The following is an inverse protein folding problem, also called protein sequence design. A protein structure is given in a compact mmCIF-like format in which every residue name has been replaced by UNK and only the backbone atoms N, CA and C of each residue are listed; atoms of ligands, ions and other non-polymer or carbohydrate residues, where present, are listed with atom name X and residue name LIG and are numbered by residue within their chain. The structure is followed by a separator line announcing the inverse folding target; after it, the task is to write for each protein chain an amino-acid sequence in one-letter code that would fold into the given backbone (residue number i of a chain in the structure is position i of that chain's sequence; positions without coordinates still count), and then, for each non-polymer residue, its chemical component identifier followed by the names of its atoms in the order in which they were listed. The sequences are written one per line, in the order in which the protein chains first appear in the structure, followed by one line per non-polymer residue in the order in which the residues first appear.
data_IF_277367549142
#
_entry.id   IF_277367549142
#
_cell.length_a   1.000
_cell.length_b   1.000
_cell.length_c   1.000
_cell.angle_alpha   90.00
_cell.angle_beta   90.00
_cell.angle_gamma   90.00
#
_symmetry.space_group_name_H-M   'P 1'
#
loop_
_entity.id
_entity.type
_entity.pdbx_description
1 polymer ?
#
# COMPACT_ATOMS: atom_id res chain seq x y z
N UNK A 1 -3.52 7.48 15.19
CA UNK A 1 -3.74 8.42 14.32
C UNK A 1 -4.87 8.16 12.90
N UNK A 2 -3.22 7.76 11.85
CA UNK A 2 -4.32 7.07 10.71
C UNK A 2 -4.90 5.95 10.55
N UNK A 3 -5.47 5.04 11.50
CA UNK A 3 -6.19 4.16 11.50
C UNK A 3 -7.64 4.51 12.68
N UNK A 4 -7.78 5.48 13.05
CA UNK A 4 -8.48 5.27 14.49
C UNK A 4 -8.75 6.98 14.49
N UNK A 5 -8.55 7.92 13.40
CA UNK A 5 -8.35 9.71 13.53
C UNK A 5 -9.94 9.39 13.55
N UNK A 6 -11.22 9.12 13.26
CA UNK A 6 -12.45 9.00 13.54
C UNK A 6 -13.15 8.84 14.64
N UNK A 7 -12.40 7.58 15.30
CA UNK A 7 -12.90 7.50 17.09
C UNK A 7 -11.94 8.72 17.67
N UNK A 8 -10.99 9.15 17.71
CA UNK A 8 -10.34 10.14 18.23
C UNK A 8 -11.35 11.09 18.03
N UNK A 9 -11.71 11.95 17.08
CA UNK A 9 -12.47 13.07 16.60
C UNK A 9 -13.57 13.25 17.19
N UNK A 10 -14.44 11.77 17.13
CA UNK A 10 -15.62 11.63 18.44
C UNK A 10 -15.80 11.81 19.21
N UNK A 11 -14.37 11.15 20.35
CA UNK A 11 -14.08 11.04 21.54
C UNK A 11 -13.78 12.99 22.28
N UNK A 12 -12.60 13.53 21.58
CA UNK A 12 -11.63 14.43 21.84
C UNK A 12 -12.59 15.50 21.06
N UNK A 13 -12.80 15.86 19.97
CA UNK A 13 -13.03 17.02 19.03
C UNK A 13 -12.19 17.32 18.44
N UNK A 14 -12.68 17.87 16.66
CA UNK A 14 -11.74 18.61 16.38
C UNK A 14 -10.21 19.11 16.31
N UNK A 15 -10.15 20.06 17.55
CA UNK A 15 -9.18 20.70 18.12
C UNK A 15 -8.39 20.47 18.52
N UNK A 16 -8.97 19.18 19.08
CA UNK A 16 -8.01 18.49 20.08
C UNK A 16 -7.07 17.87 18.86
N UNK A 17 -7.75 17.46 17.65
CA UNK A 17 -7.07 16.31 16.69
C UNK A 17 -5.91 17.05 15.71
N UNK A 18 -6.55 18.58 15.41
CA UNK A 18 -5.29 19.67 15.09
C UNK A 18 -4.15 19.72 15.71
N UNK A 19 -3.87 19.52 16.69
CA UNK A 19 -2.51 19.53 17.70
C UNK A 19 -1.78 18.36 17.86
N UNK A 20 -2.64 17.23 17.59
CA UNK A 20 -1.86 15.67 18.01
C UNK A 20 -1.65 14.57 16.40
N UNK A 21 -0.59 14.25 16.54
CA UNK A 21 0.68 14.67 16.95
C UNK A 21 1.54 15.78 16.55
N UNK A 22 1.75 16.67 17.29
CA UNK A 22 2.41 18.16 16.56
C UNK A 22 3.94 17.67 15.67
N UNK A 23 3.97 17.30 15.06
CA UNK A 23 5.17 16.82 14.07
C UNK A 23 5.62 18.43 13.58
N UNK A 24 5.09 19.06 12.42
CA UNK A 24 5.64 19.85 12.74
C UNK A 24 6.35 21.07 13.52
N UNK A 25 5.65 21.33 14.72
CA UNK A 25 6.06 22.30 15.69
C UNK A 25 7.29 21.18 16.28
N UNK A 26 7.27 20.12 16.67
CA UNK A 26 8.70 19.63 17.16
C UNK A 26 10.02 19.64 16.13
N UNK A 27 9.76 20.03 15.06
CA UNK A 27 10.40 19.95 13.70
C UNK A 27 10.90 22.13 13.81
N UNK A 28 9.99 22.45 13.71
CA UNK A 28 10.19 23.95 14.02
C UNK A 28 11.26 24.67 15.48
N UNK A 29 10.94 23.70 16.10
CA UNK A 29 11.64 23.61 17.32
C UNK A 29 12.99 23.30 16.94
N UNK A 30 13.49 22.63 15.93
CA UNK A 30 14.98 21.96 15.93
C UNK A 30 15.12 20.72 17.16
N UNK A 31 13.73 20.02 17.12
CA UNK A 31 14.20 18.58 17.39
C UNK A 31 13.86 17.42 16.56
N UNK A 32 14.85 16.54 17.18
CA UNK A 32 15.07 15.40 16.27
C UNK A 32 13.53 15.00 16.40
N UNK A 33 13.21 13.94 15.23
CA UNK A 33 11.90 13.34 15.14
C UNK A 33 11.86 12.37 13.75
N UNK A 34 12.12 10.72 14.47
CA UNK A 34 11.39 9.79 13.48
C UNK A 34 10.57 9.01 13.61
N UNK A 35 10.18 8.79 12.62
CA UNK A 35 9.06 7.74 12.40
C UNK A 35 8.95 6.31 12.64
N UNK A 36 7.76 5.61 13.15
CA UNK A 36 7.70 3.98 13.15
C UNK A 36 6.25 3.96 12.50
N UNK A 37 6.14 2.69 12.79
CA UNK A 37 4.54 2.29 12.08
C UNK A 37 3.74 1.57 13.78
N UNK A 38 4.49 1.01 14.25
CA UNK A 38 4.06 0.45 15.33
C UNK A 38 3.14 -0.81 15.11
N UNK A 39 3.65 -2.07 13.82
CA UNK A 39 3.32 -2.49 12.97
C UNK A 39 2.84 -3.89 13.81
N UNK A 40 2.94 -3.94 15.25
CA UNK A 40 2.83 -4.98 15.91
C UNK A 40 1.35 -5.51 16.67
N UNK A 41 0.93 -4.23 16.76
CA UNK A 41 -0.42 -3.96 17.73
C UNK A 41 -1.41 -3.28 17.00
N UNK A 42 -1.21 -1.75 16.22
CA UNK A 42 -2.15 -0.89 15.87
C UNK A 42 -1.71 -0.36 14.61
N UNK A 43 -1.17 -0.62 14.10
CA UNK A 43 -0.95 -0.56 11.97
C UNK A 43 -0.22 -1.27 11.11
N UNK A 44 -0.07 -1.03 10.03
CA UNK A 44 0.24 -2.32 9.64
C UNK A 44 1.90 -1.63 9.11
N UNK A 45 2.77 -2.97 8.61
CA UNK A 45 3.86 -3.09 8.55
C UNK A 45 4.51 -2.12 7.04
N UNK A 46 3.52 -1.82 6.71
CA UNK A 46 3.61 -0.85 5.20
C UNK A 46 3.90 0.40 6.08
N UNK A 47 5.28 1.23 5.50
CA UNK A 47 5.68 2.46 5.94
C UNK A 47 4.90 3.59 5.44
N UNK A 48 4.53 3.05 3.98
CA UNK A 48 3.89 4.25 3.38
C UNK A 48 2.48 5.01 3.57
N UNK A 49 1.92 3.88 4.16
CA UNK A 49 0.85 4.14 5.05
C UNK A 49 1.00 5.69 5.94
N UNK A 50 2.21 5.30 6.96
CA UNK A 50 2.48 6.33 7.97
C UNK A 50 3.05 7.45 6.82
N UNK A 51 3.88 7.25 5.89
CA UNK A 51 3.77 8.85 5.27
C UNK A 51 3.05 9.13 4.33
N UNK A 52 2.18 9.09 4.00
CA UNK A 52 0.48 8.87 3.13
C UNK A 52 -0.25 9.90 4.56
N UNK A 53 -0.13 9.45 5.72
CA UNK A 53 -0.61 9.94 6.94
C UNK A 53 0.05 11.54 7.30
N UNK A 54 1.39 11.21 6.87
CA UNK A 54 2.07 12.69 7.65
C UNK A 54 2.02 13.53 6.23
N UNK A 55 2.11 12.69 5.04
CA UNK A 55 1.92 13.75 3.98
C UNK A 55 0.16 14.71 3.77
N UNK A 56 -0.66 13.59 3.57
CA UNK A 56 -1.65 14.07 3.40
C UNK A 56 -2.26 14.89 4.13
N UNK A 57 -2.16 14.52 6.31
CA UNK A 57 -3.32 14.84 7.04
C UNK A 57 -4.22 13.66 6.79
N UNK A 58 -4.71 13.09 6.46
CA UNK A 58 -5.80 12.33 6.67
C UNK A 58 -5.57 10.56 6.90
N UNK A 59 -6.66 10.32 7.43
CA UNK A 59 -6.79 8.82 7.99
C UNK A 59 -6.69 8.18 6.86
N UNK A 60 -6.78 6.86 6.78
CA UNK A 60 -6.42 5.32 5.70
C UNK A 60 -8.13 5.69 5.37
N UNK A 61 -9.25 5.92 5.94
CA UNK A 61 -10.39 6.32 5.00
C UNK A 61 -10.41 7.36 4.58
N UNK A 62 -9.61 8.40 4.76
CA UNK A 62 -9.70 9.85 3.61
C UNK A 62 -10.03 10.64 4.69
N UNK A 63 -10.57 10.07 6.16
CA UNK A 63 -10.96 11.87 7.25
C UNK A 63 -9.47 12.80 6.78
N UNK A 64 -9.91 13.97 6.70
CA UNK A 64 -8.92 15.18 6.98
C UNK A 64 -8.83 15.11 8.96
N UNK A 65 -7.59 14.86 9.14
CA UNK A 65 -7.28 15.56 10.29
C UNK A 65 -6.81 16.95 10.80
N UNK A 66 -5.69 17.20 10.02
CA UNK A 66 -4.69 18.05 9.81
C UNK A 66 -4.85 19.08 8.73
N UNK A 67 -4.79 20.55 9.25
CA UNK A 67 -4.71 21.66 8.45
C UNK A 67 -3.31 21.69 7.98
N UNK A 68 -3.35 22.36 6.56
CA UNK A 68 -1.84 22.40 5.57
C UNK A 68 -1.03 22.75 6.36
N UNK A 69 -0.76 23.46 7.14
CA UNK A 69 0.39 24.02 8.29
C UNK A 69 1.45 22.78 8.71
N UNK A 70 0.02 21.43 9.25
CA UNK A 70 0.80 20.62 10.07
C UNK A 70 0.90 19.52 9.19
N UNK A 71 0.81 19.89 7.82
CA UNK A 71 1.32 18.25 6.77
C UNK A 71 2.94 18.50 6.77
N UNK A 72 3.90 17.19 6.16
CA UNK A 72 5.17 17.43 5.77
C UNK A 72 4.77 17.10 4.11
N UNK A 73 6.18 17.93 3.94
CA UNK A 73 6.40 17.40 2.45
C UNK A 73 6.93 16.15 2.49
N UNK A 74 6.72 15.66 1.30
CA UNK A 74 7.48 14.40 0.77
C UNK A 74 8.94 13.74 1.49
N UNK A 75 9.73 14.72 0.93
CA UNK A 75 11.09 14.13 1.16
C UNK A 75 11.47 14.39 3.17
N UNK A 76 10.37 15.75 3.41
CA UNK A 76 10.38 15.96 5.21
C UNK A 76 9.86 14.38 5.34
N UNK A 77 8.77 13.58 5.15
CA UNK A 77 7.97 12.84 5.85
C UNK A 77 8.90 11.45 5.61
N UNK A 78 9.44 11.18 4.53
CA UNK A 78 10.43 10.33 4.16
C UNK A 78 11.66 10.53 5.05
N UNK A 79 12.48 11.33 5.45
CA UNK A 79 13.15 11.52 6.50
C UNK A 79 13.37 11.30 7.85
N UNK A 80 11.86 11.71 8.48
CA UNK A 80 11.66 10.68 9.81
C UNK A 80 11.68 9.12 9.54
N UNK A 81 11.44 8.75 8.52
CA UNK A 81 11.86 6.85 8.45
C UNK A 81 12.76 6.93 7.96
N UNK A 82 13.91 7.62 7.49
CA UNK A 82 15.25 7.33 7.24
C UNK A 82 16.42 7.58 8.30
N UNK A 83 16.86 9.35 8.22
CA UNK A 83 17.91 9.82 8.46
C UNK A 83 17.48 10.33 10.11
N UNK A 84 16.32 10.63 9.75
CA UNK A 84 15.70 10.57 11.71
C UNK A 84 15.31 9.78 12.23
N UNK A 85 15.17 8.21 11.74
CA UNK A 85 14.97 7.66 12.88
C UNK A 85 16.68 6.51 12.87
N UNK A 86 17.49 6.64 11.89
CA UNK A 86 18.66 6.77 12.20
C UNK A 86 19.72 7.25 13.08
N UNK A 87 18.87 8.72 13.44
CA UNK A 87 19.46 9.40 14.68
C UNK A 87 18.98 8.85 16.04
N UNK A 88 18.12 7.84 16.18
CA UNK A 88 17.32 7.67 17.46
C UNK A 88 18.67 6.15 17.75
N UNK A 89 19.15 5.56 16.88
CA UNK A 89 20.03 4.28 16.81
C UNK A 89 21.56 4.88 17.52
N UNK A 90 22.09 6.45 16.76
CA UNK A 90 23.40 6.45 16.62
C UNK A 90 23.66 6.45 15.34
N UNK A 91 23.17 6.22 14.39
CA UNK A 91 23.80 5.60 12.82
C UNK A 91 23.47 6.42 11.89
N UNK A 92 23.10 7.42 12.15
CA UNK A 92 23.06 8.70 11.03
C UNK A 92 24.10 8.72 10.00
N UNK A 93 25.41 8.56 10.48
CA UNK A 93 26.30 8.61 9.61
C UNK A 93 26.74 7.32 8.80
N UNK A 94 26.03 6.37 8.97
CA UNK A 94 25.81 4.64 8.37
C UNK A 94 25.00 4.51 7.96
N UNK A 95 23.72 5.34 8.11
CA UNK A 95 22.82 4.49 7.13
C UNK A 95 21.28 5.57 7.17
N UNK A 96 20.62 5.49 6.61
CA UNK A 96 19.50 6.58 5.96
C UNK A 96 19.39 7.45 5.04
N UNK A 97 20.57 7.70 4.49
CA UNK A 97 20.99 8.27 3.06
C UNK A 97 21.83 7.11 1.85
N UNK A 98 21.04 7.76 0.79
CA UNK A 98 21.86 6.95 -0.41
C UNK A 98 22.85 8.00 -0.85
N UNK A 99 24.45 7.88 0.46
CA UNK A 99 25.47 8.71 -0.02
C UNK A 99 26.76 7.86 0.32
N UNK A 100 27.73 8.19 -0.52
CA UNK A 100 29.15 7.24 -0.25
C UNK A 100 29.39 7.22 1.14
N UNK A 101 30.02 5.84 1.80
CA UNK A 101 30.10 5.46 2.81
C UNK A 101 29.07 5.24 3.91
N UNK A 102 27.85 5.15 3.45
CA UNK A 102 26.70 4.60 3.86
C UNK A 102 26.89 2.98 3.44
N UNK A 103 25.56 2.38 4.32
CA UNK A 103 25.03 1.00 3.82
C UNK A 103 24.48 1.05 2.87
N UNK A 104 24.43 0.10 1.56
CA UNK A 104 23.99 -0.12 0.75
C UNK A 104 22.38 -0.49 0.77
N UNK A 105 22.04 -0.09 1.77
CA UNK A 105 20.63 -0.19 2.20
C UNK A 105 19.10 0.61 1.37
N UNK A 106 18.87 0.25 0.58
CA UNK A 106 17.24 1.00 -0.27
C UNK A 106 16.48 -0.10 -0.39
N UNK A 107 15.51 0.36 -1.20
CA UNK A 107 14.44 -0.34 -1.09
C UNK A 107 14.07 0.36 -3.17
N UNK A 108 13.48 -0.69 -4.11
CA UNK A 108 13.11 -0.11 -5.29
C UNK A 108 11.49 -0.16 -5.40
N UNK A 109 11.17 1.06 -5.56
CA UNK A 109 9.30 0.66 -4.99
C UNK A 109 8.61 0.85 -6.28
N UNK A 110 7.40 0.50 -6.21
CA UNK A 110 6.41 -0.27 -7.03
C UNK A 110 5.76 1.00 -7.99
N UNK A 111 6.20 2.07 -7.26
CA UNK A 111 5.74 3.42 -8.05
C UNK A 111 6.76 4.41 -7.59
N UNK A 112 6.82 5.33 -7.87
CA UNK A 112 7.65 6.74 -7.67
C UNK A 112 7.18 7.86 -6.48
N UNK A 113 7.57 7.44 -5.39
CA UNK A 113 7.11 8.60 -4.03
C UNK A 113 7.01 9.55 -4.14
N UNK A 114 7.41 10.33 -5.15
CA UNK A 114 7.77 11.67 -5.27
C UNK A 114 6.74 12.26 -6.32
N UNK A 115 6.23 11.80 -7.12
CA UNK A 115 4.88 11.79 -7.88
C UNK A 115 3.60 11.21 -8.40
N UNK A 116 3.65 9.98 -7.51
CA UNK A 116 2.78 9.84 -7.37
C UNK A 116 1.37 10.34 -7.20
N UNK A 117 0.21 10.00 -6.91
CA UNK A 117 -0.96 10.81 -6.47
C UNK A 117 -0.86 10.21 -5.14
N UNK A 118 -1.26 11.59 -4.15
CA UNK A 118 -1.33 11.80 -3.08
C UNK A 118 -1.79 10.45 -2.17
N UNK A 119 -3.38 10.24 -2.56
CA UNK A 119 -4.02 8.76 -2.00
C UNK A 119 -3.33 8.19 -2.19
N UNK A 120 -2.18 7.37 -3.28
CA UNK A 120 -1.97 6.08 -3.74
C UNK A 120 -0.63 6.06 -2.84
N UNK A 121 -0.25 6.74 -2.37
CA UNK A 121 1.27 6.83 -1.63
C UNK A 121 1.12 5.52 -0.75
N UNK A 122 -0.30 4.96 0.34
CA UNK A 122 -0.68 4.34 1.16
C UNK A 122 -0.67 2.49 0.24
N UNK A 123 -0.55 2.99 -1.24
CA UNK A 123 -0.13 1.41 -1.43
C UNK A 123 1.13 0.99 -1.63
N UNK A 124 2.00 2.17 -2.39
CA UNK A 124 3.71 1.66 -2.73
C UNK A 124 3.88 0.31 -1.96
N UNK A 125 4.58 -0.40 -2.24
CA UNK A 125 5.50 -1.40 -1.80
C UNK A 125 7.00 -1.68 -2.32
N UNK A 126 7.48 -2.34 -1.59
CA UNK A 126 8.53 -2.34 -2.26
C UNK A 126 8.64 -3.68 -3.39
N UNK A 127 9.05 -3.39 -4.55
CA UNK A 127 9.28 -4.18 -5.99
C UNK A 127 10.85 -4.70 -5.61
N UNK A 128 12.11 -4.47 -4.88
CA UNK A 128 13.15 -4.86 -4.36
C UNK A 128 13.53 -4.46 -3.31
N UNK A 129 13.99 -5.15 -1.97
CA UNK A 129 14.96 -4.58 -1.03
C UNK A 129 16.23 -4.79 -1.28
N UNK A 130 17.50 -4.26 -0.96
CA UNK A 130 18.62 -4.46 -0.80
C UNK A 130 19.00 -4.31 0.73
N UNK A 131 19.93 -4.52 1.32
CA UNK A 131 20.39 -4.81 2.46
C UNK A 131 21.89 -4.63 2.49
N UNK A 132 22.74 -3.87 2.86
CA UNK A 132 24.05 -4.07 2.61
C UNK A 132 24.71 -4.61 1.33
N UNK A 133 24.16 -4.44 0.36
CA UNK A 133 24.21 -4.64 -1.06
C UNK A 133 23.48 -5.82 -1.55
N UNK A 134 22.82 -6.53 -0.95
CA UNK A 134 22.38 -7.73 -0.86
C UNK A 134 20.87 -7.95 -1.10
N UNK A 135 20.57 -8.37 -2.21
CA UNK A 135 19.30 -8.64 -2.42
C UNK A 135 18.61 -9.33 -1.67
N UNK A 136 17.29 -9.01 -0.76
CA UNK A 136 17.27 -10.00 0.51
C UNK A 136 15.56 -9.81 0.51
N UNK A 137 14.53 -9.18 -0.98
CA UNK A 137 13.59 -9.11 -0.79
C UNK A 137 13.66 -9.19 -2.75
N UNK A 138 12.58 -9.80 -3.37
CA UNK A 138 12.49 -9.08 -4.82
C UNK A 138 11.60 -9.69 -5.44
N UNK A 139 10.50 -9.18 -6.50
CA UNK A 139 9.40 -9.52 -6.85
C UNK A 139 9.08 -9.04 -8.47
N UNK A 140 7.68 -9.21 -8.92
CA UNK A 140 7.58 -8.79 -10.37
C UNK A 140 8.98 -8.79 -11.05
N UNK A 141 9.14 -7.71 -12.14
CA UNK A 141 10.27 -7.91 -13.01
C UNK A 141 11.83 -7.97 -12.26
N UNK A 142 12.05 -8.03 -10.82
CA UNK A 142 12.73 -8.49 -9.96
C UNK A 142 13.07 -9.80 -9.32
N UNK A 143 11.72 -10.32 -9.16
CA UNK A 143 11.71 -12.02 -9.22
C UNK A 143 12.88 -12.97 -9.31
N UNK A 144 13.58 -13.01 -10.60
CA UNK A 144 14.87 -13.71 -10.59
C UNK A 144 16.34 -13.12 -9.77
N UNK A 145 16.12 -12.46 -9.34
CA UNK A 145 17.07 -11.43 -8.06
C UNK A 145 16.69 -12.05 -6.58
N UNK A 146 15.36 -12.80 -6.45
CA UNK A 146 15.48 -13.10 -5.01
C UNK A 146 15.44 -14.03 -4.18
N UNK A 147 16.04 -13.73 -2.94
CA UNK A 147 16.88 -15.12 -2.19
C UNK A 147 15.67 -16.34 -2.18
N UNK A 148 15.65 -17.29 -2.14
CA UNK A 148 14.81 -18.19 -1.78
C UNK A 148 13.92 -17.86 -0.63
N UNK A 149 12.28 -18.20 -0.45
CA UNK A 149 11.28 -18.44 -0.01
C UNK A 149 11.99 -18.65 1.11
N UNK A 150 11.58 -18.11 2.97
CA UNK A 150 11.38 -18.09 3.83
C UNK A 150 10.86 -19.35 3.96
N UNK A 151 10.93 -20.93 4.56
CA UNK A 151 9.95 -21.83 5.22
C UNK A 151 8.70 -21.27 6.40
N UNK A 152 7.66 -21.56 6.01
CA UNK A 152 6.48 -21.01 7.19
C UNK A 152 6.63 -21.67 8.35
N UNK A 153 6.67 -21.17 9.34
CA UNK A 153 6.86 -21.25 10.15
C UNK A 153 5.52 -20.92 11.68
N UNK A 154 4.94 -21.78 12.35
CA UNK A 154 5.27 -22.88 12.46
C UNK A 154 4.34 -23.70 11.06
N UNK A 155 5.04 -24.75 11.18
CA UNK A 155 4.79 -25.81 9.67
C UNK A 155 3.35 -25.87 9.05
N UNK A 156 2.47 -26.29 10.75
CA UNK A 156 1.26 -26.63 10.41
C UNK A 156 0.50 -25.35 10.20
N UNK A 157 0.91 -23.55 10.07
CA UNK A 157 0.24 -22.67 9.88
C UNK A 157 -0.61 -22.56 8.61
N UNK A 158 -2.10 -22.27 8.03
CA UNK A 158 -3.01 -22.30 6.89
C UNK A 158 -1.98 -21.75 5.71
N UNK A 159 -1.28 -21.02 6.18
CA UNK A 159 -0.22 -19.69 5.17
C UNK A 159 0.47 -20.99 4.93
N UNK A 160 0.83 -21.72 4.62
CA UNK A 160 1.70 -22.98 4.25
C UNK A 160 0.78 -23.68 2.94
N UNK A 161 -0.08 -23.58 3.25
CA UNK A 161 -1.41 -24.08 2.28
C UNK A 161 -2.09 -23.13 1.63
N UNK A 162 -2.35 -22.19 2.08
CA UNK A 162 -3.47 -20.93 1.82
C UNK A 162 -2.77 -19.85 1.31
N UNK A 163 -1.60 -19.36 1.53
CA UNK A 163 -0.55 -18.72 1.12
C UNK A 163 -0.76 -17.33 2.44
N UNK A 164 -0.03 -16.19 1.88
CA UNK A 164 -0.53 -14.71 2.96
C UNK A 164 -1.60 -14.07 2.06
N UNK A 165 -2.56 -12.47 2.70
CA UNK A 165 -3.35 -12.12 2.59
C UNK A 165 -2.17 -10.42 2.23
N UNK A 166 -1.04 -10.23 1.88
CA UNK A 166 -0.02 -9.33 2.11
C UNK A 166 0.30 -8.08 1.02
N UNK A 167 -0.57 -8.52 -0.14
CA UNK A 167 -0.63 -7.42 -1.21
C UNK A 167 -2.68 -7.03 -1.68
N UNK A 168 -2.94 -5.79 -1.84
CA UNK A 168 -3.31 -5.27 -2.53
C UNK A 168 -3.19 -5.62 -3.88
N UNK A 169 -3.53 -6.57 -4.52
CA UNK A 169 -3.71 -7.01 -5.92
C UNK A 169 -4.49 -5.91 -6.07
N UNK A 170 -5.14 -4.53 -6.77
CA UNK A 170 -6.42 -3.74 -7.19
C UNK A 170 -6.85 -4.92 -8.13
N UNK A 171 -7.89 -6.04 -7.53
CA UNK A 171 -8.84 -6.50 -8.27
C UNK A 171 -8.84 -5.80 -10.60
N UNK A 172 -8.10 -6.27 -11.05
CA UNK A 172 -8.20 -6.12 -12.12
C UNK A 172 -9.41 -5.50 -12.32
N UNK A 173 -9.98 -4.04 -12.69
CA UNK A 173 -10.83 -3.39 -12.86
C UNK A 173 -11.64 -4.64 -12.67
N UNK A 174 -12.64 -5.12 -11.93
CA UNK A 174 -13.72 -5.77 -12.60
C UNK A 174 -14.45 -5.16 -13.69
N UNK A 175 -14.22 -5.96 -14.93
CA UNK A 175 -14.93 -6.05 -15.99
C UNK A 175 -16.54 -6.04 -15.73
N UNK A 176 -17.44 -4.28 -16.24
CA UNK A 176 -18.66 -4.93 -16.05
C UNK A 176 -19.34 -6.00 -15.99
N UNK A 177 -18.99 -7.07 -16.31
CA UNK A 177 -19.35 -8.22 -16.55
C UNK A 177 -19.78 -9.07 -14.77
N UNK A 178 -21.06 -8.81 -14.30
CA UNK A 178 -21.13 -9.38 -13.14
C UNK A 178 -21.24 -10.73 -12.62
N UNK A 179 -19.95 -11.41 -12.85
CA UNK A 179 -19.86 -12.94 -12.49
C UNK A 179 -19.01 -12.61 -11.16
N UNK A 180 -19.85 -13.48 -10.26
CA UNK A 180 -19.47 -13.93 -9.01
C UNK A 180 -18.68 -15.22 -8.86
N UNK A 181 -18.35 -15.89 -9.61
CA UNK A 181 -17.24 -17.27 -9.53
C UNK A 181 -16.75 -17.29 -10.73
N UNK A 182 -15.11 -17.56 -10.16
CA UNK A 182 -14.20 -18.02 -11.05
C UNK A 182 -14.19 -19.13 -12.07
N UNK A 183 -14.44 -19.20 -12.55
CA UNK A 183 -14.80 -20.78 -13.76
C UNK A 183 -13.25 -20.57 -14.73
N UNK A 184 -12.34 -21.42 -14.29
CA UNK A 184 -11.24 -21.43 -15.11
C UNK A 184 -11.38 -22.53 -16.15
N UNK A 185 -12.40 -22.64 -16.72
CA UNK A 185 -12.33 -23.60 -18.11
C UNK A 185 -12.65 -23.22 -19.30
N UNK A 186 -12.90 -21.75 -19.60
CA UNK A 186 -12.51 -21.47 -21.53
C UNK A 186 -12.11 -20.06 -20.82
N UNK A 187 -10.80 -19.73 -21.79
CA UNK A 187 -10.25 -18.25 -22.21
C UNK A 187 -11.55 -17.34 -22.47
N UNK A 188 -11.16 -16.19 -22.27
CA UNK A 188 -12.37 -15.07 -21.92
C UNK A 188 -12.43 -14.24 -23.58
N UNK A 189 -13.67 -15.23 -24.16
CA UNK A 189 -14.03 -14.74 -25.68
C UNK A 189 -15.94 -14.48 -25.73
N UNK A 190 -16.53 -14.08 -24.91
CA UNK A 190 -17.83 -13.95 -25.00
C UNK A 190 -17.98 -12.87 -25.13
N UNK A 191 -17.25 -11.55 -25.10
CA UNK A 191 -17.38 -10.40 -24.84
C UNK A 191 -17.50 -9.87 -26.55
N UNK A 192 -16.71 -11.18 -27.26
CA UNK A 192 -17.08 -10.84 -29.34
C UNK A 192 -18.66 -11.12 -29.87
N UNK A 193 -19.15 -12.17 -29.05
CA UNK A 193 -20.77 -12.88 -29.52
C UNK A 193 -21.45 -11.03 -29.02
N UNK A 194 -21.43 -10.28 -28.02
CA UNK A 194 -22.08 -9.36 -27.13
C UNK A 194 -22.04 -8.32 -28.44
N UNK A 195 -21.01 -7.86 -28.94
CA UNK A 195 -19.98 -6.53 -29.24
C UNK A 195 -20.32 -6.91 -31.06
N UNK A 196 -21.10 -8.21 -31.43
CA UNK A 196 -21.50 -8.69 -33.01
C UNK A 196 -22.91 -8.29 -33.51
N UNK A 197 -22.89 -7.23 -34.26
CA UNK A 197 -23.79 -6.83 -34.97
C UNK A 197 -25.09 -7.72 -35.07
N UNK A 198 -25.02 -9.12 -34.27
CA UNK A 198 -26.46 -9.89 -34.88
C UNK A 198 -27.26 -9.49 -34.60
N UNK A 199 -28.89 -9.68 -35.45
CA UNK A 199 -30.24 -9.15 -35.49
C UNK A 199 -30.59 -9.98 -34.15
N UNK A 200 -30.43 -10.16 -33.27
CA UNK A 200 -31.41 -11.04 -31.88
C UNK A 200 -32.63 -9.94 -31.67
N UNK A 201 -33.90 -10.39 -31.33
CA UNK A 201 -34.98 -9.63 -31.22
C UNK A 201 -34.93 -9.33 -29.73
N UNK A 202 -34.46 -10.34 -28.75
CA UNK A 202 -33.92 -9.54 -27.17
C UNK A 202 -32.60 -9.99 -27.16
N UNK A 203 -31.52 -9.50 -26.47
CA UNK A 203 -30.51 -9.47 -25.97
C UNK A 203 -30.12 -10.20 -24.80
N UNK A 204 -31.55 -10.20 -23.43
CA UNK A 204 -31.60 -10.66 -22.69
C UNK A 204 -32.50 -11.58 -22.23
N UNK A 205 -32.89 -12.07 -23.55
CA UNK A 205 -33.72 -13.60 -23.66
C UNK A 205 -33.21 -14.91 -23.38
N UNK A 206 -33.75 -15.85 -22.73
CA UNK A 206 -33.47 -16.85 -21.90
C UNK A 206 -32.65 -17.85 -22.85
N UNK A 207 -32.89 -17.45 -24.40
CA UNK A 207 -31.63 -18.53 -25.18
C UNK A 207 -30.71 -17.55 -25.58
N UNK A 208 -30.36 -16.47 -25.77
CA UNK A 208 -29.74 -15.01 -25.92
C UNK A 208 -29.51 -15.51 -27.67
N UNK A 209 -27.68 -14.73 -28.00
CA UNK A 209 -27.47 -15.31 -29.53
C UNK A 209 -27.39 -16.62 -30.19
N UNK A 210 -26.75 -17.46 -28.89
CA UNK A 210 -26.13 -18.53 -29.51
C UNK A 210 -26.55 -19.49 -28.19
N UNK A 211 -27.71 -19.50 -27.50
CA UNK A 211 -27.70 -20.51 -26.31
C UNK A 211 -27.31 -20.53 -25.26
N UNK A 212 -27.60 -20.65 -23.89
CA UNK A 212 -27.28 -20.77 -22.36
C UNK A 212 -26.90 -19.67 -22.00
N UNK A 213 -28.33 -19.07 -21.06
CA UNK A 213 -27.57 -18.33 -20.27
C UNK A 213 -27.88 -19.09 -19.18
N UNK A 214 -26.74 -19.29 -18.21
CA UNK A 214 -27.34 -19.78 -16.78
C UNK A 214 -27.30 -19.10 -15.62
N UNK A 215 -28.07 -19.59 -14.72
CA UNK A 215 -28.90 -18.66 -13.80
C UNK A 215 -27.83 -17.99 -12.57
N UNK A 216 -27.86 -16.73 -12.22
CA UNK A 216 -27.23 -16.99 -10.37
C UNK A 216 -28.17 -17.13 -9.59
N UNK A 217 -27.65 -17.42 -8.60
CA UNK A 217 -28.17 -17.15 -7.28
C UNK A 217 -26.65 -16.07 -6.88
#
# INVERSE_FOLDING_TARGET
MAYQGEYFIQRYGEEAVKRTPPIRHMLDAGLPVGAGTDATRVASFNPFVSLYWMVSGKTVGGTAMYSSENRLDRMEALRRYTVGSAWFSNEEERKGALVPGQFADFAVLSEDYFTVDESRIKFLTSAMTVVGGKVVYADDEFAPLAPPDLPVSPSWSPVAEFGGYSRYKPTAVACVDGCVNLCGVHAHAHGWAWRKNVPVSDANGFWGALGCSCFAF
#
